data_IF_661192937808
#
_entry.id   IF_661192937808
#
_cell.length_a   1.000
_cell.length_b   1.000
_cell.length_c   1.000
_cell.angle_alpha   90.00
_cell.angle_beta   90.00
_cell.angle_gamma   90.00
#
_symmetry.space_group_name_H-M   'P 1'
#
loop_
_entity.id
_entity.type
_entity.pdbx_description
1 polymer ?
#
# COMPACT_ATOMS: atom_id res chain seq x y z
N UNK A 1 59.04 11.66 -22.87
CA UNK A 1 58.46 11.02 -22.77
C UNK A 1 57.95 11.53 -21.99
N UNK A 2 56.71 11.23 -21.95
CA UNK A 2 56.46 10.96 -21.66
C UNK A 2 55.02 10.47 -20.84
N UNK A 3 54.70 11.14 -21.05
CA UNK A 3 53.93 10.58 -20.49
C UNK A 3 52.55 10.41 -19.70
N UNK A 4 51.93 10.71 -19.72
CA UNK A 4 51.71 10.59 -19.31
C UNK A 4 50.47 10.26 -19.06
N UNK A 5 49.81 10.34 -18.44
CA UNK A 5 48.82 9.98 -18.51
C UNK A 5 48.27 9.77 -18.14
N UNK A 6 47.93 9.92 -17.17
CA UNK A 6 46.69 9.63 -16.91
C UNK A 6 45.93 9.15 -16.73
N UNK A 7 45.11 9.54 -16.06
CA UNK A 7 44.36 9.27 -15.55
C UNK A 7 43.73 8.82 -15.60
N UNK A 8 43.38 8.85 -15.33
CA UNK A 8 42.41 8.91 -14.61
C UNK A 8 41.20 8.80 -14.84
N UNK A 9 40.96 8.49 -14.21
CA UNK A 9 40.00 8.81 -14.07
C UNK A 9 39.06 8.41 -13.76
N UNK A 10 38.44 7.97 -13.37
CA UNK A 10 37.88 8.78 -12.75
C UNK A 10 36.88 7.79 -12.40
N UNK A 11 36.36 8.30 -12.49
CA UNK A 11 35.60 7.51 -12.01
C UNK A 11 34.95 7.35 -11.12
N UNK A 12 34.70 7.22 -11.18
CA UNK A 12 33.95 7.10 -10.37
C UNK A 12 32.77 7.46 -9.95
N UNK A 13 32.70 7.23 -10.12
CA UNK A 13 31.80 7.48 -9.78
C UNK A 13 30.80 7.09 -9.92
N UNK A 14 30.50 7.53 -9.34
CA UNK A 14 29.36 7.23 -9.57
C UNK A 14 28.43 6.59 -8.35
N UNK A 15 28.76 6.54 -8.21
CA UNK A 15 27.66 5.67 -7.93
C UNK A 15 26.86 6.28 -7.62
N UNK A 16 26.63 6.34 -7.27
CA UNK A 16 25.69 6.20 -6.46
C UNK A 16 24.74 6.36 -6.69
N UNK A 17 24.95 6.80 -6.97
CA UNK A 17 24.31 6.61 -7.10
C UNK A 17 22.92 6.55 -6.14
N UNK A 18 22.89 6.07 -6.26
CA UNK A 18 22.10 5.48 -6.69
C UNK A 18 21.21 5.43 -5.63
N UNK A 19 20.95 5.20 -5.50
CA UNK A 19 20.82 5.13 -4.53
C UNK A 19 20.02 5.28 -3.99
N UNK A 20 19.27 5.71 -3.79
CA UNK A 20 18.37 6.12 -3.40
C UNK A 20 17.50 5.79 -3.50
N UNK A 21 17.56 5.29 -3.91
CA UNK A 21 16.39 4.81 -4.37
C UNK A 21 15.43 4.61 -3.53
N UNK A 22 15.82 4.81 -2.75
CA UNK A 22 15.13 4.47 -1.99
C UNK A 22 13.86 4.68 -1.54
N UNK A 23 13.16 5.50 -1.75
CA UNK A 23 11.57 6.14 -1.87
C UNK A 23 11.24 4.65 -1.08
N UNK A 24 10.30 4.72 -0.49
CA UNK A 24 9.55 4.16 0.35
C UNK A 24 8.54 3.69 -0.67
N UNK A 25 8.25 1.93 -0.49
CA UNK A 25 7.23 1.31 -1.35
C UNK A 25 6.08 1.33 -1.31
N UNK A 26 5.35 1.89 -1.63
CA UNK A 26 3.74 2.34 -1.70
C UNK A 26 2.92 1.62 -1.06
N UNK A 27 1.91 1.28 -0.19
CA UNK A 27 1.66 0.04 0.07
C UNK A 27 0.47 -0.96 -0.60
N UNK A 28 0.09 -0.24 -1.76
CA UNK A 28 -0.59 -0.95 -2.75
C UNK A 28 -0.07 -0.52 -4.24
N UNK A 29 -0.89 -0.95 -4.99
CA UNK A 29 -0.38 -0.42 -6.74
C UNK A 29 -1.96 -0.94 -7.44
N UNK A 30 -2.02 -0.89 -8.05
CA UNK A 30 -3.32 -0.88 -9.68
C UNK A 30 -2.81 -2.26 -10.23
N UNK A 31 -3.61 -3.34 -10.02
CA UNK A 31 -3.80 -4.50 -11.08
C UNK A 31 -4.82 -4.38 -12.13
N UNK A 32 -4.47 -5.54 -12.74
CA UNK A 32 -5.54 -5.91 -14.01
C UNK A 32 -6.00 -6.90 -13.28
N UNK A 33 -7.97 -7.05 -13.28
CA UNK A 33 -8.42 -8.29 -12.93
C UNK A 33 -9.68 -8.44 -13.28
N UNK A 34 -10.49 -8.90 -13.76
CA UNK A 34 -11.47 -9.45 -14.17
C UNK A 34 -12.58 -8.27 -14.27
N UNK A 35 -12.47 -7.63 -12.56
CA UNK A 35 -13.32 -6.26 -12.46
C UNK A 35 -12.63 -5.21 -13.08
N UNK A 36 -11.53 -5.35 -13.93
CA UNK A 36 -10.90 -4.09 -14.59
C UNK A 36 -10.05 -3.63 -13.42
N UNK A 37 -9.07 -2.74 -13.41
CA UNK A 37 -8.06 -2.12 -13.31
C UNK A 37 -8.38 -1.61 -11.40
N UNK A 38 -7.95 -2.14 -10.33
CA UNK A 38 -8.42 -2.29 -9.40
C UNK A 38 -7.63 -2.01 -8.14
N UNK A 39 -7.13 -1.45 -7.22
CA UNK A 39 -5.99 -1.28 -5.96
C UNK A 39 -6.52 -2.35 -5.38
N UNK A 40 -4.65 -3.12 -5.41
CA UNK A 40 -4.47 -4.66 -4.73
C UNK A 40 -3.23 -4.01 -3.66
N UNK A 41 -2.89 -4.76 -2.59
CA UNK A 41 -1.91 -4.64 -1.69
C UNK A 41 -0.83 -5.48 -2.65
N UNK A 42 0.63 -5.59 -1.54
CA UNK A 42 1.69 -5.73 -2.50
C UNK A 42 2.00 -6.99 -2.35
N UNK A 43 1.27 -7.77 -2.16
CA UNK A 43 1.29 -9.73 -2.43
C UNK A 43 -0.06 -9.69 -3.70
N UNK A 44 -0.52 -8.51 -3.86
CA UNK A 44 -1.64 -8.81 -5.42
C UNK A 44 -3.12 -8.82 -4.47
N UNK A 45 -3.25 -8.89 -3.37
CA UNK A 45 -4.60 -9.19 -2.80
C UNK A 45 -5.47 -7.80 -2.78
N UNK A 46 -7.08 -8.10 -3.25
CA UNK A 46 -7.49 -6.86 -3.71
C UNK A 46 -8.25 -5.79 -2.09
N UNK A 47 -7.83 -4.85 -2.72
CA UNK A 47 -8.48 -3.42 -1.68
C UNK A 47 -9.53 -3.16 -1.59
N UNK A 48 -10.05 -3.13 -0.18
CA UNK A 48 -11.87 -2.74 -0.05
C UNK A 48 -11.49 -1.47 0.80
N UNK A 49 -12.57 -0.62 0.15
CA UNK A 49 -12.84 0.49 1.60
C UNK A 49 -14.57 0.09 1.97
N UNK A 50 -14.82 0.43 2.94
CA UNK A 50 -15.55 0.23 3.97
C UNK A 50 -16.79 1.61 3.96
N UNK A 51 -17.94 1.27 3.33
CA UNK A 51 -18.86 2.99 3.20
C UNK A 51 -19.52 3.30 4.37
N UNK A 52 -18.81 2.97 5.97
CA UNK A 52 -19.06 3.37 6.95
C UNK A 52 -17.74 3.91 7.76
N UNK A 53 -17.00 3.72 7.00
CA UNK A 53 -15.67 4.61 7.54
C UNK A 53 -15.51 6.11 6.92
N UNK A 54 -15.00 7.23 8.11
CA UNK A 54 -14.63 8.32 7.39
C UNK A 54 -13.08 8.51 7.34
N UNK A 55 -12.76 9.74 6.77
CA UNK A 55 -11.41 9.62 6.35
C UNK A 55 -9.90 9.56 7.06
N UNK A 56 -10.00 9.68 8.45
CA UNK A 56 -9.40 9.59 9.08
C UNK A 56 -9.80 8.39 10.56
N UNK A 57 -10.90 7.68 10.07
CA UNK A 57 -11.33 6.64 11.07
C UNK A 57 -12.10 5.39 10.84
N UNK A 58 -11.70 4.16 10.80
CA UNK A 58 -12.07 2.69 11.21
C UNK A 58 -13.19 2.94 11.56
N UNK A 59 -14.51 2.40 11.15
CA UNK A 59 -15.68 2.04 11.86
C UNK A 59 -15.12 -0.22 11.98
N UNK A 60 -14.67 -1.00 11.68
CA UNK A 60 -14.40 -1.64 10.91
C UNK A 60 -13.62 -2.35 12.60
N UNK A 61 -14.21 -2.77 13.38
CA UNK A 61 -13.80 -3.06 14.83
C UNK A 61 -14.01 -5.03 14.28
N UNK A 62 -12.88 -5.91 15.85
CA UNK A 62 -13.60 -6.44 16.48
C UNK A 62 -14.06 -7.11 15.28
N UNK A 63 -15.06 -8.65 15.44
CA UNK A 63 -15.39 -9.40 14.75
C UNK A 63 -15.42 -8.60 13.31
N UNK A 64 -15.72 -7.96 12.51
CA UNK A 64 -15.90 -7.11 11.51
C UNK A 64 -14.01 -7.09 10.86
N UNK A 65 -13.13 -6.63 11.75
CA UNK A 65 -11.72 -6.32 11.35
C UNK A 65 -11.05 -8.01 11.45
N UNK A 66 -11.91 -8.99 11.55
CA UNK A 66 -11.39 -10.65 11.61
C UNK A 66 -11.91 -10.97 10.40
N UNK A 67 -12.58 -10.93 9.74
CA UNK A 67 -13.31 -10.93 8.23
C UNK A 67 -13.06 -9.73 7.34
N UNK A 68 -12.33 -8.75 7.75
CA UNK A 68 -11.91 -7.62 6.69
C UNK A 68 -10.66 -6.82 7.42
N UNK A 69 -9.33 -7.58 7.27
CA UNK A 69 -8.93 -7.48 7.77
C UNK A 69 -7.80 -6.10 7.50
N UNK A 70 -7.74 -5.00 8.39
CA UNK A 70 -7.17 -3.86 7.82
C UNK A 70 -5.36 -3.82 6.97
N UNK A 71 -5.55 -2.87 6.40
CA UNK A 71 -4.47 -2.83 5.19
C UNK A 71 -3.23 -2.38 6.88
N UNK A 72 -2.69 -2.87 7.01
CA UNK A 72 -1.74 -2.75 7.81
C UNK A 72 -0.47 -1.78 7.86
N UNK A 73 -0.60 -0.71 8.82
CA UNK A 73 0.85 0.31 8.89
C UNK A 73 1.81 -0.31 9.70
N UNK A 74 2.88 0.19 9.88
CA UNK A 74 3.74 0.31 10.65
C UNK A 74 3.48 1.17 11.80
N UNK A 75 4.43 0.72 12.80
CA UNK A 75 3.75 1.97 14.00
C UNK A 75 4.70 3.64 13.68
N UNK A 76 6.11 3.40 12.71
CA UNK A 76 6.23 5.09 12.34
C UNK A 76 5.86 5.01 11.00
N UNK A 77 4.97 4.61 9.95
CA UNK A 77 5.17 5.05 9.07
C UNK A 77 4.59 6.36 9.02
N UNK A 78 4.65 7.16 7.56
CA UNK A 78 4.16 8.18 7.53
C UNK A 78 3.61 8.40 5.83
N UNK A 79 2.76 9.43 6.21
CA UNK A 79 1.81 9.99 5.07
C UNK A 79 2.61 10.01 4.01
N UNK A 80 2.45 9.66 2.63
CA UNK A 80 2.85 9.81 1.28
C UNK A 80 1.60 10.09 0.24
N UNK A 81 2.15 11.33 -0.03
CA UNK A 81 1.19 11.47 -1.52
C UNK A 81 -0.31 11.34 -0.85
N UNK A 82 -1.38 10.38 -1.59
CA UNK A 82 -2.58 10.10 -1.18
C UNK A 82 -2.75 9.17 -0.31
N UNK A 83 -1.80 8.38 0.42
CA UNK A 83 -1.70 7.80 1.26
C UNK A 83 -1.28 8.53 2.87
N UNK A 84 -2.46 7.93 3.61
CA UNK A 84 -2.25 8.13 5.03
C UNK A 84 -2.65 7.21 6.13
N UNK A 85 -2.04 7.32 7.09
CA UNK A 85 -2.09 6.32 8.19
C UNK A 85 -2.94 6.96 9.38
N UNK A 86 -3.99 5.60 9.31
CA UNK A 86 -5.31 5.59 9.92
C UNK A 86 -4.72 4.94 11.75
N UNK A 87 -5.01 6.14 12.78
CA UNK A 87 -5.06 5.08 14.32
C UNK A 87 -6.41 4.61 14.40
N UNK A 88 -6.45 2.86 14.70
CA UNK A 88 -7.28 2.41 14.83
C UNK A 88 -8.23 2.78 16.28
N UNK A 89 -9.13 1.86 16.77
CA UNK A 89 -9.66 2.22 18.61
C UNK A 89 -9.02 1.41 19.21
N UNK A 90 -8.13 0.45 18.48
CA UNK A 90 -7.22 -0.85 19.24
C UNK A 90 -5.82 0.06 19.57
N UNK A 91 -5.75 1.45 18.64
CA UNK A 91 -4.30 1.48 18.78
C UNK A 91 -2.97 1.18 17.49
N UNK A 92 -3.91 0.07 16.56
CA UNK A 92 -3.04 0.27 15.42
C UNK A 92 -2.98 1.11 14.55
N UNK A 93 -2.23 0.68 13.42
CA UNK A 93 -2.47 1.46 12.17
C UNK A 93 -2.68 0.48 11.13
N UNK A 94 -3.29 1.81 10.30
CA UNK A 94 -3.83 1.09 8.84
C UNK A 94 -3.38 2.01 8.26
N UNK A 95 -3.46 2.01 6.62
CA UNK A 95 -3.50 2.63 5.51
C UNK A 95 -4.59 2.99 4.89
N UNK A 96 -4.92 4.23 4.55
CA UNK A 96 -5.88 5.00 3.81
C UNK A 96 -5.39 5.32 2.56
N UNK A 97 -6.23 5.41 1.71
CA UNK A 97 -5.92 5.74 0.21
C UNK A 97 -7.07 6.72 -0.22
N UNK A 98 -6.42 7.64 -0.44
CA UNK A 98 -7.26 9.26 -0.66
C UNK A 98 -8.49 9.34 0.18
N UNK A 99 -8.28 9.00 1.41
CA UNK A 99 -9.42 9.69 2.55
C UNK A 99 -10.37 8.32 2.56
N UNK A 100 -9.72 6.78 1.91
CA UNK A 100 -10.17 5.96 2.44
C UNK A 100 -9.46 4.32 3.15
N UNK A 101 -10.03 4.84 4.57
CA UNK A 101 -9.45 3.39 5.07
C UNK A 101 -9.36 1.92 3.98
N UNK A 102 -8.38 1.45 3.98
CA UNK A 102 -8.35 -0.07 3.37
C UNK A 102 -8.13 -1.50 4.13
N UNK A 103 -8.86 -2.57 3.52
CA UNK A 103 -8.87 -3.49 3.95
C UNK A 103 -8.56 -4.41 2.77
N UNK A 104 -8.45 -5.98 3.25
CA UNK A 104 -8.54 -7.06 2.68
C UNK A 104 -9.56 -8.11 2.89
N UNK A 105 -9.97 -9.09 2.45
CA UNK A 105 -11.15 -9.87 2.82
C UNK A 105 -10.84 -11.23 3.23
N UNK A 106 -11.44 -11.72 4.22
CA UNK A 106 -10.19 -12.84 4.50
C UNK A 106 -10.58 -14.17 3.56
N UNK A 107 -12.22 -13.68 3.05
CA UNK A 107 -11.99 -15.44 1.63
C UNK A 107 -11.79 -15.36 0.61
N UNK A 108 -10.85 -14.03 -0.11
CA UNK A 108 -10.49 -13.93 -1.22
C UNK A 108 -8.63 -15.20 -0.47
N UNK A 109 -8.78 -15.37 -1.04
CA UNK A 109 -7.28 -16.71 -1.42
C UNK A 109 -5.94 -16.42 -1.90
N UNK A 110 -6.62 -16.04 -3.01
CA UNK A 110 -5.59 -15.71 -3.98
C UNK A 110 -5.31 -14.57 -4.85
N UNK A 111 -4.14 -14.04 -5.35
CA UNK A 111 -4.39 -12.65 -6.34
C UNK A 111 -5.29 -12.79 -7.47
N UNK A 112 -6.12 -11.71 -7.36
CA UNK A 112 -7.33 -12.02 -8.42
C UNK A 112 -8.27 -12.29 -7.63
N UNK A 113 -8.71 -12.89 -6.46
CA UNK A 113 -10.11 -12.71 -6.63
C UNK A 113 -10.74 -11.71 -5.89
N UNK A 114 -11.64 -11.31 -6.14
CA UNK A 114 -12.89 -10.30 -5.72
C UNK A 114 -14.23 -10.46 -4.98
N UNK A 115 -14.09 -11.45 -4.26
CA UNK A 115 -15.28 -12.06 -3.68
C UNK A 115 -16.10 -11.17 -2.76
N UNK A 116 -15.32 -10.11 -1.99
CA UNK A 116 -15.75 -9.41 -1.26
C UNK A 116 -16.43 -8.06 -1.65
N UNK A 117 -16.58 -7.97 -2.72
CA UNK A 117 -17.09 -6.55 -3.47
C UNK A 117 -18.69 -6.69 -2.93
N UNK A 118 -19.38 -5.68 -2.52
CA UNK A 118 -20.60 -5.49 -1.97
C UNK A 118 -21.01 -6.00 -1.40
N UNK A 119 -20.66 -6.92 -0.29
CA UNK A 119 -20.55 -7.43 0.67
C UNK A 119 -20.26 -6.69 1.98
N UNK A 120 -21.57 -6.94 2.60
CA UNK A 120 -21.33 -6.17 4.45
C UNK A 120 -20.97 -4.37 4.05
N UNK A 121 -21.16 -3.85 2.91
CA UNK A 121 -20.59 -2.19 2.85
C UNK A 121 -19.08 -2.18 2.51
N UNK A 122 -18.51 -3.94 1.90
CA UNK A 122 -17.23 -2.70 1.34
C UNK A 122 -17.19 -3.26 -0.33
N UNK A 123 -16.53 -2.34 -0.73
CA UNK A 123 -16.84 -2.47 -2.27
C UNK A 123 -14.89 -2.21 -3.04
N UNK A 124 -14.36 -2.78 -3.83
CA UNK A 124 -13.33 -2.79 -4.45
C UNK A 124 -12.72 -1.13 -4.77
N UNK A 125 -12.02 -1.08 -4.68
CA UNK A 125 -11.23 0.39 -4.99
C UNK A 125 -10.68 0.29 -6.29
N UNK A 126 -11.33 1.30 -7.07
CA UNK A 126 -10.72 1.64 -8.24
C UNK A 126 -9.75 2.72 -8.67
#
# INVERSE_FOLDING_TARGET
>A
MMKTFMAGLVVSTLAFGAVQAIAAEEPGKVAETAKGKIWVDNNGMTLYSFEKDTADKSACNDKCAVEWPPLAAAADSKASGEWTVVTRDDGSKMWAYEGHPLYTFVDDKKPGDVTGDNVDGFHIVK
#
